data_IF_383376691668
#
_entry.id   IF_383376691668
#
_cell.length_a   1.000
_cell.length_b   1.000
_cell.length_c   1.000
_cell.angle_alpha   90.00
_cell.angle_beta   90.00
_cell.angle_gamma   90.00
#
_symmetry.space_group_name_H-M   'P 1'
#
loop_
_entity.id
_entity.type
_entity.pdbx_description
1 polymer ?
#
# COMPACT_ATOMS: atom_id res chain seq x y z
N UNK A 1 -17.84 -7.43 -2.25
CA UNK A 1 -17.01 -6.11 -3.67
C UNK A 1 -15.91 -5.91 -2.51
N UNK A 2 -14.60 -6.31 -3.17
CA UNK A 2 -13.64 -5.78 -2.84
C UNK A 2 -13.49 -4.18 -3.03
N UNK A 3 -13.59 -3.42 -1.99
CA UNK A 3 -13.61 -1.93 -1.78
C UNK A 3 -11.34 -1.98 -1.71
N UNK A 4 -11.35 -1.86 -3.43
CA UNK A 4 -10.06 -1.48 -3.21
C UNK A 4 -9.36 -0.40 -2.86
N UNK A 5 -8.68 0.14 -1.58
CA UNK A 5 -8.59 1.05 -1.11
C UNK A 5 -7.09 1.59 -1.19
N UNK A 6 -5.85 0.79 -2.30
CA UNK A 6 -4.76 0.51 -2.55
C UNK A 6 -5.00 0.98 -4.28
N UNK A 7 -4.81 1.88 -5.20
CA UNK A 7 -4.44 1.95 -6.19
C UNK A 7 -2.94 1.70 -6.01
N UNK A 8 -2.56 1.59 -7.39
CA UNK A 8 -0.98 1.53 -7.51
C UNK A 8 -0.72 3.11 -8.63
N UNK A 9 -1.63 2.81 -9.38
CA UNK A 9 -1.36 5.29 -9.86
C UNK A 9 -1.81 5.95 -8.82
N UNK A 10 -2.80 5.90 -8.27
CA UNK A 10 -2.94 6.85 -7.38
C UNK A 10 -1.32 6.59 -6.04
N UNK A 11 -0.72 6.16 -5.98
CA UNK A 11 0.02 5.89 -5.19
C UNK A 11 1.42 6.48 -6.09
N UNK A 12 2.04 6.16 -6.87
CA UNK A 12 2.55 7.13 -7.94
C UNK A 12 2.89 8.08 -8.49
N UNK A 13 1.36 8.98 -8.77
CA UNK A 13 0.90 10.05 -8.79
C UNK A 13 1.47 10.46 -7.38
N UNK A 14 0.96 10.07 -6.50
CA UNK A 14 0.92 10.91 -5.29
C UNK A 14 3.04 10.83 -4.12
N UNK A 15 3.72 9.93 -4.95
CA UNK A 15 4.67 9.46 -4.74
C UNK A 15 6.05 10.81 -5.40
N UNK A 16 5.28 10.85 -6.65
CA UNK A 16 5.75 12.05 -7.80
C UNK A 16 5.71 12.97 -7.79
N UNK A 17 5.05 13.92 -6.90
CA UNK A 17 4.18 15.53 -7.11
C UNK A 17 5.28 16.23 -5.98
N UNK A 18 6.36 16.18 -6.13
CA UNK A 18 7.72 16.90 -5.67
C UNK A 18 7.98 17.51 -4.48
N UNK A 19 6.44 17.54 -4.24
CA UNK A 19 6.49 18.27 -2.79
C UNK A 19 5.69 17.77 -1.64
N UNK A 20 6.40 16.64 -1.38
CA UNK A 20 5.77 15.04 -0.29
C UNK A 20 4.64 15.64 0.52
N UNK A 21 3.82 16.67 0.27
CA UNK A 21 2.51 16.91 0.78
C UNK A 21 1.86 15.87 0.26
N UNK A 22 1.22 15.62 -0.58
CA UNK A 22 0.44 14.41 -1.81
C UNK A 22 0.80 13.23 -1.11
N UNK A 23 1.88 13.20 -0.97
CA UNK A 23 1.98 12.06 -0.52
C UNK A 23 1.78 11.23 1.35
N UNK A 24 2.20 12.40 1.85
CA UNK A 24 1.43 12.31 3.35
C UNK A 24 -0.09 12.10 3.14
N UNK A 25 -0.92 13.18 2.54
CA UNK A 25 -2.02 12.96 2.36
C UNK A 25 -2.69 11.67 1.84
N UNK A 26 -2.23 11.52 1.18
CA UNK A 26 -2.30 9.96 0.01
C UNK A 26 -2.02 8.97 1.74
N UNK A 27 -0.89 8.64 1.88
CA UNK A 27 -0.89 7.96 3.14
C UNK A 27 -2.14 8.14 4.43
N UNK A 28 -2.12 9.39 4.91
CA UNK A 28 -2.94 9.50 6.24
C UNK A 28 -4.49 8.92 5.53
N UNK A 29 -4.96 9.54 4.02
CA UNK A 29 -7.05 9.46 3.69
C UNK A 29 -6.20 7.35 3.54
N UNK A 30 -5.67 6.66 3.05
CA UNK A 30 -5.43 5.47 3.54
C UNK A 30 -5.56 4.61 4.52
N UNK A 31 -5.14 5.21 5.64
CA UNK A 31 -4.71 5.21 7.35
C UNK A 31 -6.10 5.23 7.32
N UNK A 32 -6.56 6.37 6.96
CA UNK A 32 -7.96 7.02 7.70
C UNK A 32 -9.40 6.00 7.03
N UNK A 33 -9.11 5.44 6.37
CA UNK A 33 -10.08 4.91 5.06
C UNK A 33 -9.99 3.31 5.84
N UNK A 34 -9.05 2.94 5.84
CA UNK A 34 -8.73 1.28 6.99
C UNK A 34 -9.04 1.78 8.43
N UNK A 35 -8.46 2.57 9.10
CA UNK A 35 -9.50 2.67 10.37
C UNK A 35 -10.91 2.74 10.67
N UNK A 36 -11.52 4.14 10.10
CA UNK A 36 -13.19 3.77 9.97
C UNK A 36 -13.74 2.74 9.55
N UNK A 37 -13.07 1.75 9.02
CA UNK A 37 -13.95 0.44 8.68
C UNK A 37 -14.10 -0.91 10.01
N UNK A 38 -13.06 -0.59 10.79
CA UNK A 38 -12.75 -0.95 11.93
C UNK A 38 -13.04 0.16 13.30
N UNK A 39 -13.22 1.33 13.42
CA UNK A 39 -13.81 2.17 14.64
C UNK A 39 -15.01 1.57 15.76
N UNK A 40 -15.67 0.97 14.62
CA UNK A 40 -17.40 0.23 15.17
C UNK A 40 -16.74 -1.58 16.12
N UNK A 41 -15.77 -2.01 15.88
CA UNK A 41 -15.47 -3.26 16.20
C UNK A 41 -14.17 -3.75 16.93
N UNK A 42 -13.33 -2.69 17.07
CA UNK A 42 -12.23 -2.92 17.64
C UNK A 42 -12.34 -1.68 18.67
N UNK A 43 -11.51 -2.01 19.45
CA UNK A 43 -10.81 -1.42 21.03
C UNK A 43 -9.92 -0.48 20.93
N UNK A 44 -9.54 0.85 21.43
CA UNK A 44 -8.59 1.51 20.96
C UNK A 44 -7.19 1.21 20.81
N UNK A 45 -6.81 0.13 21.66
CA UNK A 45 -5.19 -0.65 21.38
C UNK A 45 -5.23 -1.79 20.29
N UNK A 46 -6.27 -1.72 19.55
CA UNK A 46 -6.31 -2.77 19.08
C UNK A 46 -6.39 -1.74 17.28
N UNK A 47 -6.97 -0.50 17.42
CA UNK A 47 -6.78 0.01 16.39
C UNK A 47 -5.59 0.85 16.28
N UNK A 48 -4.82 0.95 17.48
CA UNK A 48 -3.13 1.47 17.50
C UNK A 48 -2.85 0.39 16.35
N UNK A 49 -2.42 -0.82 16.68
CA UNK A 49 -1.76 -2.03 16.12
C UNK A 49 -1.95 -2.32 15.45
N UNK A 50 -3.52 -1.76 14.75
CA UNK A 50 -3.72 -2.11 13.75
C UNK A 50 -3.40 -0.91 12.61
N UNK A 51 -3.12 0.12 12.89
CA UNK A 51 -1.80 1.52 12.57
C UNK A 51 -0.69 1.21 12.35
N UNK A 52 -0.33 0.47 13.37
CA UNK A 52 1.39 0.29 13.53
C UNK A 52 1.19 -1.13 12.64
N UNK A 53 0.98 -1.91 12.26
CA UNK A 53 0.99 -3.03 10.89
C UNK A 53 0.79 -2.29 9.86
N UNK A 54 0.39 -1.71 9.58
CA UNK A 54 -0.36 -0.80 8.00
C UNK A 54 0.98 0.11 7.88
N UNK A 55 0.91 0.82 9.04
CA UNK A 55 2.45 1.99 8.65
C UNK A 55 4.19 0.69 8.21
N UNK A 56 4.25 -0.45 8.90
CA UNK A 56 5.36 -1.02 8.59
C UNK A 56 5.02 -1.44 6.74
N UNK A 57 3.81 -2.28 6.77
CA UNK A 57 4.01 -2.20 5.48
C UNK A 57 3.54 -1.55 4.16
N UNK A 58 3.56 -0.36 4.53
CA UNK A 58 3.69 0.93 4.02
C UNK A 58 5.11 1.36 3.64
N UNK A 59 5.95 1.18 4.73
CA UNK A 59 7.40 1.90 4.72
C UNK A 59 8.10 0.71 3.70
N UNK A 60 7.57 -0.56 4.20
CA UNK A 60 8.47 -1.46 3.25
C UNK A 60 8.32 -1.24 1.50
N UNK A 61 6.99 -0.93 1.40
CA UNK A 61 6.60 -0.65 -0.05
C UNK A 61 7.45 0.78 -0.69
N UNK A 62 7.48 2.23 0.62
CA UNK A 62 8.35 3.41 0.02
C UNK A 62 9.57 3.03 -0.29
N UNK A 63 10.35 1.90 0.88
CA UNK A 63 11.45 1.51 0.38
C UNK A 63 12.06 0.62 -0.84
N UNK A 64 10.79 -0.16 -1.25
CA UNK A 64 10.91 -0.71 -2.67
C UNK A 64 11.01 0.14 -3.80
N UNK A 65 10.27 1.56 -3.56
CA UNK A 65 9.67 1.94 -4.64
C UNK A 65 11.60 2.95 -5.01
N UNK A 66 11.71 3.13 -6.31
CA UNK A 66 12.78 3.68 -6.90
C UNK A 66 12.74 5.14 -6.71
N UNK A 67 13.87 5.95 -6.77
CA UNK A 67 13.77 7.04 -6.36
C UNK A 67 13.31 7.83 -7.80
N UNK A 68 13.87 7.18 -9.37
CA UNK A 68 13.49 7.44 -10.01
C UNK A 68 11.68 6.42 -10.50
N UNK A 69 10.44 7.04 -10.49
CA UNK A 69 9.38 6.43 -10.65
C UNK A 69 9.75 5.95 -11.93
N UNK A 70 9.88 6.67 -12.99
CA UNK A 70 9.93 6.61 -14.35
C UNK A 70 9.97 5.13 -14.46
N UNK A 71 11.11 4.69 -14.00
CA UNK A 71 11.66 2.95 -14.47
C UNK A 71 10.50 2.06 -14.07
N UNK A 72 9.40 2.28 -13.24
CA UNK A 72 8.20 1.80 -12.58
C UNK A 72 7.58 1.67 -14.20
N UNK A 73 7.54 2.32 -14.98
CA UNK A 73 6.17 2.95 -16.11
C UNK A 73 6.91 2.73 -17.46
N UNK A 74 8.14 2.30 -17.34
CA UNK A 74 9.39 1.98 -18.80
C UNK A 74 8.40 0.50 -19.45
N UNK A 75 8.29 0.29 -19.90
CA UNK A 75 7.63 -1.22 -21.30
C UNK A 75 8.97 -1.52 -21.83
N UNK A 76 9.69 -2.55 -21.38
CA UNK A 76 10.41 -3.37 -21.71
C UNK A 76 9.70 -4.48 -22.95
N UNK A 77 10.73 -4.86 -24.16
CA UNK A 77 10.05 -5.29 -25.24
C UNK A 77 10.52 -6.76 -24.86
N UNK A 78 9.48 -7.61 -25.06
CA UNK A 78 10.06 -9.36 -24.64
C UNK A 78 10.49 -9.92 -25.64
N UNK A 79 10.70 -9.40 -26.81
CA UNK A 79 11.46 -10.14 -27.66
C UNK A 79 13.19 -9.40 -28.14
N UNK A 80 13.66 -8.22 -27.06
CA UNK A 80 14.91 -8.24 -26.90
C UNK A 80 15.86 -8.77 -26.11
N UNK A 81 17.31 -8.72 -26.49
CA UNK A 81 18.43 -8.67 -25.72
C UNK A 81 18.69 -7.49 -24.91
N UNK A 82 18.10 -7.74 -23.24
CA UNK A 82 18.21 -6.49 -22.38
C UNK A 82 19.75 -6.87 -21.97
N UNK A 83 20.22 -4.84 -22.33
CA UNK A 83 21.44 -4.94 -21.38
C UNK A 83 20.91 -5.26 -20.01
N UNK A 84 22.59 -4.78 -19.59
CA UNK A 84 22.43 -5.07 -17.95
C UNK A 84 21.52 -3.75 -16.62
N UNK A 85 21.41 -2.98 -17.43
CA UNK A 85 20.81 -1.66 -16.82
C UNK A 85 19.24 -2.10 -16.93
N UNK A 86 18.91 -1.96 -18.33
CA UNK A 86 17.16 -2.84 -18.41
C UNK A 86 16.94 -3.76 -17.13
N UNK A 87 17.79 -5.02 -17.20
CA UNK A 87 17.93 -6.19 -16.29
C UNK A 87 17.56 -5.70 -14.54
N UNK A 88 18.45 -4.58 -14.05
CA UNK A 88 18.51 -3.98 -12.50
C UNK A 88 17.08 -3.35 -12.94
N UNK A 89 16.65 -2.62 -13.63
CA UNK A 89 15.43 -1.86 -13.88
C UNK A 89 14.09 -3.19 -13.76
N UNK A 90 14.18 -3.84 -14.17
CA UNK A 90 13.16 -4.89 -14.14
C UNK A 90 13.37 -5.55 -13.03
N UNK A 91 14.56 -5.59 -11.96
CA UNK A 91 14.44 -6.69 -10.74
C UNK A 91 13.84 -5.10 -9.61
N UNK A 92 14.26 -4.61 -10.07
CA UNK A 92 13.77 -2.90 -8.97
C UNK A 92 12.75 -2.95 -9.41
N UNK A 93 12.09 -3.07 -10.47
CA UNK A 93 10.25 -3.25 -10.49
C UNK A 93 9.53 -4.50 -10.20
N UNK A 94 10.55 -5.68 -10.12
CA UNK A 94 9.67 -6.55 -9.62
C UNK A 94 9.63 -6.64 -7.66
N UNK A 95 10.58 -5.97 -7.35
CA UNK A 95 10.55 -5.88 -5.94
C UNK A 95 9.61 -4.83 -5.45
N UNK A 96 9.69 -3.83 -6.85
CA UNK A 96 8.39 -2.49 -6.08
C UNK A 96 6.75 -3.06 -5.91
N UNK A 97 6.57 -3.86 -7.15
CA UNK A 97 5.64 -4.63 -7.19
C UNK A 97 4.80 -6.12 -6.46
N UNK A 98 6.08 -6.75 -6.05
CA UNK A 98 5.89 -7.46 -4.88
C UNK A 98 5.77 -6.72 -3.20
N UNK A 99 6.25 -5.90 -2.76
CA UNK A 99 6.01 -5.27 -1.96
C UNK A 99 4.49 -4.46 -2.24
N UNK A 100 4.54 -3.98 -3.60
CA UNK A 100 2.75 -3.13 -3.60
C UNK A 100 1.98 -3.86 -3.55
N UNK A 101 1.85 -5.78 -3.81
CA UNK A 101 0.99 -6.74 -4.03
C UNK A 101 0.87 -7.24 -2.44
N UNK A 102 2.00 -7.28 -1.72
CA UNK A 102 2.00 -7.71 -0.13
C UNK A 102 1.56 -6.91 0.92
N UNK A 103 1.56 -5.54 0.16
CA UNK A 103 0.33 -4.35 1.46
C UNK A 103 -1.00 -4.64 0.96
N UNK A 104 -1.10 -4.97 -0.72
CA UNK A 104 -2.67 -5.08 -0.86
C UNK A 104 -3.04 -5.99 0.11
N UNK A 105 -2.50 -7.25 -0.20
CA UNK A 105 -2.93 -8.45 0.81
C UNK A 105 -2.98 -8.04 1.99
N UNK A 106 -2.12 -7.66 2.71
CA UNK A 106 -2.14 -7.41 3.77
C UNK A 106 -3.58 -6.45 4.42
N UNK A 107 -3.82 -5.65 3.63
CA UNK A 107 -4.72 -4.91 3.68
C UNK A 107 -5.96 -5.42 3.37
N UNK A 108 -6.36 -6.49 2.43
CA UNK A 108 -7.38 -7.55 2.12
C UNK A 108 -7.65 -8.14 2.78
N UNK A 109 -6.66 -9.06 3.80
CA UNK A 109 -6.88 -9.82 4.69
C UNK A 109 -7.51 -9.09 6.22
N UNK A 110 -6.79 -7.76 6.75
CA UNK A 110 -7.36 -7.11 7.08
C UNK A 110 -8.96 -6.93 7.07
N UNK A 111 -9.46 -6.11 5.43
CA UNK A 111 -11.05 -5.75 5.62
C UNK A 111 -11.58 -6.72 5.10
N UNK A 112 -11.03 -7.95 4.86
CA UNK A 112 -12.00 -9.33 5.51
C UNK A 112 -12.08 -10.04 6.90
N UNK A 113 -11.38 -10.24 7.71
CA UNK A 113 -11.10 -10.47 8.75
C UNK A 113 -12.74 -9.77 9.89
N UNK A 114 -12.76 -8.20 8.94
CA UNK A 114 -13.82 -7.78 9.36
C UNK A 114 -15.72 -8.24 9.50
N UNK A 115 -15.65 -9.10 8.07
CA UNK A 115 -16.91 -9.69 7.77
C UNK A 115 -17.39 -10.64 8.73
N UNK A 116 -16.65 -11.30 9.51
CA UNK A 116 -16.95 -12.17 10.52
C UNK A 116 -16.85 -11.81 11.72
N UNK A 117 -16.50 -10.70 12.24
CA UNK A 117 -16.32 -10.11 14.12
C UNK A 117 -17.53 -9.70 13.95
N UNK A 118 -19.04 -9.83 15.01
CA UNK A 118 -19.42 -9.43 16.01
C UNK A 118 -19.15 -8.14 16.46
N UNK A 119 -19.98 -6.82 15.93
CA UNK A 119 -19.94 -5.20 16.86
C UNK A 119 -19.67 -5.44 18.22
N UNK A 120 -18.08 -5.02 19.01
CA UNK A 120 -18.00 -5.04 20.18
C UNK A 120 -19.47 -3.90 20.97
N UNK A 121 -20.48 -4.90 22.00
CA UNK A 121 -21.31 -3.73 22.62
C UNK A 121 -20.63 -2.76 23.29
N UNK A 122 -20.99 -1.60 23.16
CA UNK A 122 -20.66 -0.47 23.74
C UNK A 122 -20.96 -0.66 25.57
N UNK A 123 -19.74 -1.03 26.12
CA UNK A 123 -20.06 -1.10 27.39
C UNK A 123 -20.53 0.29 27.87
N UNK A 124 -21.83 1.02 28.42
CA UNK A 124 -22.20 2.28 29.21
C UNK A 124 -21.99 1.39 30.57
#
# INVERSE_FOLDING_TARGET
>A
MSNTILFREEYLSAFKSKDGQDFSNYRERILSELLRLYKPRLFPTQLEALRESFEVSFQELVNATPSDIEILERKFDDQAVLTLEEQRELVIKARFECAFQRLKENTRIIVNSISYMPPVPAHI
#
